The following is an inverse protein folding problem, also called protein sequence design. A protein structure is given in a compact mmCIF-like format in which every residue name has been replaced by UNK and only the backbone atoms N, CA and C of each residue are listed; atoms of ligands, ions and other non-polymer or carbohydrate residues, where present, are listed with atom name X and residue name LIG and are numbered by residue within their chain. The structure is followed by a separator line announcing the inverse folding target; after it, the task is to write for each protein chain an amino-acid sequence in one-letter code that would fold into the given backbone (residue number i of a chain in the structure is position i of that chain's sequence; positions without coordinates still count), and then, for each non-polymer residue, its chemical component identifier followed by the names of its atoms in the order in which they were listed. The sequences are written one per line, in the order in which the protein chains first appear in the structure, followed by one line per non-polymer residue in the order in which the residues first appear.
data_IF_712429835800
#
_entry.id   IF_712429835800
#
_cell.length_a   1.000
_cell.length_b   1.000
_cell.length_c   1.000
_cell.angle_alpha   90.00
_cell.angle_beta   90.00
_cell.angle_gamma   90.00
#
_symmetry.space_group_name_H-M   'P 1'
#
loop_
_entity.id
_entity.type
_entity.pdbx_description
1 polymer ?
#
# COMPACT_ATOMS: atom_id res chain seq x y z
N UNK A 1 -21.07 -11.16 16.16
CA UNK A 1 -20.59 -11.80 14.73
C UNK A 1 -20.01 -11.22 13.32
N UNK A 2 -19.39 -10.84 12.75
CA UNK A 2 -19.47 -10.19 11.97
C UNK A 2 -20.81 -9.91 10.59
N UNK A 3 -20.61 -8.55 10.03
CA UNK A 3 -21.81 -8.30 9.51
C UNK A 3 -21.70 -8.92 8.01
N UNK A 4 -20.75 -9.68 7.30
CA UNK A 4 -20.72 -10.46 6.08
C UNK A 4 -20.39 -11.78 6.23
N UNK A 5 -20.92 -12.49 5.19
CA UNK A 5 -20.37 -14.16 5.16
C UNK A 5 -18.97 -14.48 4.77
N UNK A 6 -18.33 -15.29 4.93
CA UNK A 6 -17.08 -15.98 3.93
C UNK A 6 -17.32 -15.70 2.62
N UNK A 7 -18.20 -16.15 1.65
CA UNK A 7 -18.87 -15.85 0.57
C UNK A 7 -18.44 -14.55 0.33
N UNK A 8 -19.30 -13.49 1.17
CA UNK A 8 -19.51 -12.18 0.48
C UNK A 8 -18.50 -11.24 0.86
N UNK A 9 -17.88 -11.51 1.74
CA UNK A 9 -15.74 -11.33 1.88
C UNK A 9 -14.92 -11.84 0.81
N UNK A 10 -14.94 -13.05 0.20
CA UNK A 10 -14.33 -13.74 -0.76
C UNK A 10 -14.79 -13.38 -2.17
N UNK A 11 -15.99 -12.07 -2.25
CA UNK A 11 -16.33 -12.16 -3.70
C UNK A 11 -16.26 -10.69 -3.82
N UNK A 12 -15.80 -10.04 -2.51
CA UNK A 12 -15.06 -8.72 -2.70
C UNK A 12 -13.98 -8.58 -3.59
N UNK A 13 -13.04 -9.82 -2.86
CA UNK A 13 -11.85 -9.53 -3.37
C UNK A 13 -11.42 -10.09 -5.46
N UNK A 14 -12.65 -10.84 -5.73
CA UNK A 14 -13.04 -11.43 -6.77
C UNK A 14 -13.15 -9.89 -7.29
N UNK A 15 -13.83 -9.26 -6.97
CA UNK A 15 -15.05 -8.49 -7.97
C UNK A 15 -13.61 -7.15 -7.81
N UNK A 16 -13.09 -6.91 -6.74
CA UNK A 16 -12.18 -5.87 -7.17
C UNK A 16 -10.81 -6.09 -8.08
N UNK A 17 -10.20 -7.19 -7.48
CA UNK A 17 -9.33 -7.82 -8.76
C UNK A 17 -9.33 -7.64 -9.96
N UNK A 18 -10.74 -8.23 -10.91
CA UNK A 18 -11.17 -7.84 -11.86
C UNK A 18 -11.51 -6.66 -12.44
N UNK A 19 -11.93 -5.73 -11.67
CA UNK A 19 -12.18 -4.20 -11.74
C UNK A 19 -10.83 -3.82 -12.31
N UNK A 20 -10.00 -3.53 -11.31
CA UNK A 20 -8.40 -2.88 -11.23
C UNK A 20 -7.79 -3.53 -12.09
N UNK A 21 -7.74 -4.89 -13.14
CA UNK A 21 -7.03 -5.37 -13.68
C UNK A 21 -6.83 -4.04 -14.84
N UNK A 22 -5.87 -3.90 -15.45
CA UNK A 22 -4.22 -4.69 -15.29
C UNK A 22 -3.31 -3.53 -14.26
N UNK A 23 -4.13 -3.14 -13.64
CA UNK A 23 -3.24 -1.97 -12.55
C UNK A 23 -2.13 -3.00 -11.40
N UNK A 24 -2.59 -3.98 -11.25
CA UNK A 24 -1.80 -5.02 -10.57
C UNK A 24 -0.42 -4.81 -10.83
N UNK A 25 -0.25 -4.95 -12.80
CA UNK A 25 1.14 -5.00 -13.42
C UNK A 25 1.80 -3.82 -12.63
N UNK A 26 1.22 -2.79 -12.78
CA UNK A 26 1.33 -1.34 -12.67
C UNK A 26 1.92 -1.21 -11.25
N UNK A 27 0.96 -1.69 -10.09
CA UNK A 27 1.79 -1.81 -8.52
C UNK A 27 3.16 -2.75 -8.79
N UNK A 28 3.36 -3.70 -8.89
CA UNK A 28 4.70 -5.02 -8.95
C UNK A 28 5.58 -3.77 -9.81
N UNK A 29 5.50 -3.19 -10.94
CA UNK A 29 6.43 -1.91 -11.13
C UNK A 29 7.20 -1.17 -10.34
N UNK A 30 5.48 -0.29 -9.40
CA UNK A 30 6.00 0.90 -8.15
C UNK A 30 6.98 -0.28 -7.21
N UNK A 31 6.20 -0.97 -7.01
CA UNK A 31 7.17 -2.32 -6.31
C UNK A 31 8.64 -1.82 -5.93
N UNK A 32 8.88 -3.14 -7.44
CA UNK A 32 10.31 -2.63 -7.78
C UNK A 32 11.20 -1.61 -8.05
N UNK A 33 10.23 -0.56 -8.43
CA UNK A 33 10.82 0.56 -8.02
C UNK A 33 11.27 1.26 -6.87
N UNK A 34 10.05 1.00 -5.99
CA UNK A 34 10.78 1.20 -4.69
C UNK A 34 11.62 0.57 -3.98
N UNK A 35 12.04 -0.42 -4.43
CA UNK A 35 12.69 -1.81 -3.81
C UNK A 35 14.17 -1.17 -4.39
N UNK A 36 14.20 -0.58 -5.58
CA UNK A 36 15.59 -0.05 -6.77
C UNK A 36 15.81 1.59 -5.91
N UNK A 37 14.92 2.07 -5.16
CA UNK A 37 15.06 3.32 -4.43
C UNK A 37 15.72 3.24 -3.21
N UNK A 38 15.20 2.16 -2.13
CA UNK A 38 15.66 1.85 -1.38
C UNK A 38 17.17 1.62 -1.33
N UNK A 39 17.27 0.67 -2.25
CA UNK A 39 18.43 0.37 -2.13
C UNK A 39 19.72 1.54 -3.26
N UNK A 40 19.60 2.66 -3.51
CA UNK A 40 20.31 3.81 -3.90
C UNK A 40 19.82 5.18 -2.56
N UNK A 41 20.18 5.02 -1.94
CA UNK A 41 19.79 6.19 -1.03
C UNK A 41 20.43 7.48 -1.47
N UNK A 42 18.70 8.75 -1.09
CA UNK A 42 19.66 10.05 -1.44
C UNK A 42 17.87 10.82 -1.48
N UNK A 43 18.26 12.34 -1.84
CA UNK A 43 16.54 12.71 -1.46
C UNK A 43 15.70 12.57 -2.51
N UNK A 44 16.02 12.13 -3.76
CA UNK A 44 14.85 11.48 -5.14
C UNK A 44 14.30 10.38 -4.89
N UNK A 45 15.02 9.21 -4.01
CA UNK A 45 14.53 8.04 -3.57
C UNK A 45 13.49 7.94 -2.67
N UNK A 46 14.10 8.89 -1.35
CA UNK A 46 13.35 9.11 -0.10
C UNK A 46 11.76 9.88 -1.09
N UNK A 47 11.79 10.69 -1.66
CA UNK A 47 10.62 10.90 -2.34
C UNK A 47 10.06 9.71 -3.22
N UNK A 48 10.60 9.42 -3.44
CA UNK A 48 9.82 7.63 -4.97
C UNK A 48 9.61 6.84 -3.89
N UNK A 49 9.69 6.33 -2.85
CA UNK A 49 9.24 5.73 -1.64
C UNK A 49 8.02 6.19 -1.14
N UNK A 50 8.27 7.27 -0.73
CA UNK A 50 6.97 8.35 0.20
C UNK A 50 5.91 8.31 -0.83
N UNK A 51 5.91 8.25 -2.14
CA UNK A 51 4.95 8.47 -3.00
C UNK A 51 4.26 7.48 -2.93
N UNK A 52 5.43 6.41 -3.68
CA UNK A 52 4.55 4.99 -4.03
C UNK A 52 4.29 4.62 -2.72
N UNK A 53 4.10 4.48 -1.51
CA UNK A 53 3.52 4.16 -0.66
C UNK A 53 2.71 4.94 0.04
N UNK A 54 2.50 5.78 -0.32
CA UNK A 54 1.21 6.77 -0.36
C UNK A 54 0.06 6.52 -1.16
N UNK A 55 0.29 6.43 -2.41
CA UNK A 55 -0.64 5.47 -3.51
C UNK A 55 -0.91 4.68 -3.07
N UNK A 56 -0.08 3.92 -2.22
CA UNK A 56 -0.20 2.53 -2.19
C UNK A 56 -1.35 2.51 -1.24
N UNK A 57 -1.14 2.95 0.34
CA UNK A 57 -2.29 3.62 1.07
C UNK A 57 -3.65 4.45 0.91
N UNK A 58 -3.18 5.16 -0.18
CA UNK A 58 -4.84 5.82 -1.21
C UNK A 58 -5.31 4.90 -1.56
N UNK A 59 -4.88 4.18 -1.91
CA UNK A 59 -5.49 3.13 -3.32
C UNK A 59 -6.39 1.68 -2.39
N UNK A 60 -5.68 1.74 -1.41
CA UNK A 60 -6.29 1.04 -0.45
C UNK A 60 -7.03 1.20 0.34
N UNK A 61 -7.11 2.61 0.86
CA UNK A 61 -8.20 3.26 1.90
C UNK A 61 -9.24 3.95 0.95
N UNK A 62 -9.20 4.23 -0.35
CA UNK A 62 -10.25 4.78 -1.34
C UNK A 62 -10.89 3.92 -2.06
N UNK A 63 -10.38 2.92 -2.99
CA UNK A 63 -10.94 1.64 -3.84
C UNK A 63 -11.14 0.97 -3.18
N UNK A 64 -10.33 -0.01 -2.35
CA UNK A 64 -10.65 -1.44 -1.87
C UNK A 64 -11.60 -1.23 -0.53
N UNK A 65 -11.59 -0.14 0.77
CA UNK A 65 -12.41 -0.07 1.73
C UNK A 65 -13.53 1.05 1.38
N UNK A 66 -13.47 2.10 0.58
CA UNK A 66 -14.35 3.22 0.48
C UNK A 66 -15.15 2.64 -0.89
N UNK A 67 -14.96 1.65 -1.84
CA UNK A 67 -16.01 1.83 -2.99
C UNK A 67 -15.92 0.28 -2.98
N UNK A 68 -15.40 -0.57 -2.84
CA UNK A 68 -15.46 -2.29 -2.65
C UNK A 68 -16.21 -2.97 -1.22
N UNK A 69 -15.26 -2.90 -0.26
CA UNK A 69 -15.77 -3.64 0.83
C UNK A 69 -16.54 -2.86 1.79
N UNK A 70 -16.89 -1.82 1.69
CA UNK A 70 -17.93 -0.90 1.97
C UNK A 70 -19.38 -1.38 2.04
N UNK A 71 -19.62 -2.08 0.81
CA UNK A 71 -20.56 -2.50 0.26
C UNK A 71 -20.85 -3.86 1.51
N UNK A 72 -20.56 -4.26 1.69
CA UNK A 72 -20.50 -5.23 2.82
C UNK A 72 -20.42 -5.24 4.41
N UNK A 73 -19.52 -4.40 4.79
CA UNK A 73 -18.80 -3.50 5.85
C UNK A 73 -18.86 -2.28 6.40
N UNK A 74 -19.77 -1.51 6.73
CA UNK A 74 -20.00 -0.51 7.05
C UNK A 74 -18.77 0.25 7.88
N UNK A 75 -18.33 -0.71 8.69
CA UNK A 75 -16.92 -0.55 9.39
C UNK A 75 -15.43 -0.11 8.49
N UNK A 76 -15.56 -0.21 6.94
CA UNK A 76 -14.87 -0.45 5.93
C UNK A 76 -14.67 1.02 5.94
N UNK A 77 -15.33 2.25 5.82
CA UNK A 77 -15.42 3.80 5.92
C UNK A 77 -14.37 4.35 6.93
N UNK A 78 -14.30 3.94 8.53
CA UNK A 78 -13.52 4.57 9.42
C UNK A 78 -12.14 3.31 9.25
N UNK A 79 -11.89 2.07 8.31
CA UNK A 79 -10.58 1.84 8.15
C UNK A 79 -10.23 2.66 6.92
N UNK A 80 -11.04 2.68 5.80
CA UNK A 80 -10.66 3.47 4.83
C UNK A 80 -10.41 5.25 4.94
N UNK A 81 -10.64 5.61 6.08
CA UNK A 81 -10.13 6.70 6.66
C UNK A 81 -9.08 6.86 6.89
N UNK A 82 -8.69 5.67 7.80
CA UNK A 82 -7.42 5.69 8.49
C UNK A 82 -6.23 5.24 7.61
N UNK A 83 -6.25 4.93 6.58
CA UNK A 83 -6.11 4.42 5.23
C UNK A 83 -5.43 5.62 4.13
N UNK A 84 -6.44 6.94 4.43
CA UNK A 84 -5.99 7.44 3.43
C UNK A 84 -5.55 8.97 4.43
N UNK A 85 -5.68 8.98 5.82
CA UNK A 85 -4.70 9.71 6.56
C UNK A 85 -3.08 9.62 6.55
N UNK A 86 -3.33 7.83 6.59
CA UNK A 86 -1.87 7.67 6.44
C UNK A 86 -0.92 7.99 5.09
N UNK A 87 -2.10 7.82 4.01
CA UNK A 87 -1.58 7.76 2.68
C UNK A 87 -1.26 9.52 2.47
N UNK A 88 -2.06 9.97 2.81
CA UNK A 88 -1.98 11.69 2.87
C UNK A 88 -0.48 12.23 3.26
N UNK A 89 -0.72 11.56 4.32
CA UNK A 89 1.10 11.86 5.87
C UNK A 89 2.07 11.46 5.36
N UNK A 90 2.19 10.19 4.42
CA UNK A 90 3.44 9.55 3.97
C UNK A 90 3.91 10.52 2.51
N UNK A 91 2.92 11.27 1.83
CA UNK A 91 2.99 11.97 0.56
C UNK A 91 3.54 12.86 1.16
N UNK A 92 2.69 14.27 2.10
CA UNK A 92 3.57 15.42 3.12
C UNK A 92 4.21 15.20 3.46
N UNK A 93 4.74 13.98 4.55
CA UNK A 93 5.80 14.12 4.96
C UNK A 93 7.37 13.76 3.83
N UNK A 94 6.53 12.91 3.50
CA UNK A 94 7.89 12.49 2.21
C UNK A 94 8.07 13.14 1.18
N UNK A 95 7.36 13.37 0.21
CA UNK A 95 7.58 13.64 -0.63
C UNK A 95 7.46 15.31 -0.51
N UNK A 96 6.43 15.91 -0.03
CA UNK A 96 6.35 17.57 -0.33
C UNK A 96 7.42 18.34 0.76
N UNK A 97 7.34 17.61 2.20
CA UNK A 97 8.67 18.34 3.00
C UNK A 97 9.97 18.04 3.18
N UNK A 98 10.22 16.35 1.92
CA UNK A 98 11.76 15.26 2.19
C UNK A 98 11.99 15.43 3.51
N UNK A 99 10.71 14.99 4.72
CA UNK A 99 11.38 14.78 5.97
C UNK A 99 11.14 12.95 5.98
N UNK A 100 10.99 12.44 5.18
CA UNK A 100 11.59 11.12 5.55
C UNK A 100 12.85 10.20 4.89
N UNK A 101 13.43 9.77 5.56
CA UNK A 101 14.64 9.05 5.14
C UNK A 101 14.77 7.73 4.95
N UNK A 102 14.90 6.91 3.51
CA UNK A 102 15.00 5.57 3.85
C UNK A 102 16.43 5.18 3.16
N UNK A 103 16.73 4.12 3.74
CA UNK A 103 17.79 3.45 4.05
C UNK A 103 18.16 2.10 4.85
N UNK A 104 18.89 1.61 3.68
CA UNK A 104 18.97 -0.46 4.24
C UNK A 104 20.39 0.23 5.34
N UNK A 105 19.29 -0.16 6.51
CA UNK A 105 20.53 -0.69 7.78
C UNK A 105 20.63 -2.18 8.11
N UNK A 106 22.16 -2.75 7.54
CA UNK A 106 22.50 -4.18 7.19
C UNK A 106 22.22 -4.56 8.85
N UNK A 107 21.43 -5.89 8.75
CA UNK A 107 21.09 -6.55 9.90
C UNK A 107 19.52 -7.18 10.29
N UNK A 108 18.96 -7.72 10.96
CA UNK A 108 17.91 -8.28 11.65
C UNK A 108 16.84 -7.57 10.81
N UNK A 109 16.91 -6.20 11.15
CA UNK A 109 15.80 -5.27 10.29
C UNK A 109 15.60 -5.33 9.19
N UNK A 110 17.10 -5.65 8.26
CA UNK A 110 16.90 -5.86 7.06
C UNK A 110 16.10 -6.76 6.70
N UNK A 111 16.75 -7.96 6.95
CA UNK A 111 15.82 -9.37 6.89
C UNK A 111 14.39 -9.49 7.10
N UNK A 112 14.16 -8.95 7.81
CA UNK A 112 12.64 -8.93 8.39
C UNK A 112 12.23 -8.14 6.87
N UNK A 113 12.72 -7.27 6.95
CA UNK A 113 11.54 -6.31 5.49
C UNK A 113 12.37 -6.29 4.46
N UNK A 114 13.13 -7.62 3.81
CA UNK A 114 12.98 -8.67 2.81
C UNK A 114 12.06 -9.59 3.00
N UNK A 115 12.05 -10.44 3.82
CA UNK A 115 10.92 -11.20 4.65
C UNK A 115 9.85 -10.70 3.84
N UNK A 116 9.53 -9.24 4.36
CA UNK A 116 7.84 -8.69 4.16
C UNK A 116 7.57 -8.39 2.80
N UNK A 117 9.03 -7.27 1.62
CA UNK A 117 8.95 -7.80 0.65
C UNK A 117 8.67 -9.09 -0.50
N UNK A 118 9.13 -9.81 -0.07
CA UNK A 118 9.21 -10.87 -0.69
C UNK A 118 7.96 -11.85 -0.59
N UNK A 119 7.37 -11.65 0.69
CA UNK A 119 6.30 -12.54 1.31
C UNK A 119 5.16 -11.82 0.54
N UNK A 120 4.97 -10.24 0.43
CA UNK A 120 3.53 -9.41 -0.42
C UNK A 120 3.71 -9.73 -1.95
N UNK A 121 4.92 -10.30 -2.59
CA UNK A 121 5.54 -10.16 -3.62
C UNK A 121 4.91 -11.62 -4.48
N UNK A 122 4.63 -12.37 -3.54
CA UNK A 122 4.61 -14.04 -3.76
C UNK A 122 3.37 -14.44 -3.67
N UNK A 123 2.19 -13.52 -2.24
CA UNK A 123 1.30 -14.06 -2.19
C UNK A 123 0.17 -12.96 -2.06
#
# INVERSE_FOLDING_TARGET
MLPFTLEQFLNVFVTYNRAIWPAQIVAYVLGAITVAAVLRPGRASDRVVSAVLGLMWLSTGVLYHGVFFSSVNTAAFAFGALFVVEGVALLYTGFVRDGLRFAINYGFRAVIGAGFILYASLV
#
